data_IF_381952793709
#
_entry.id   IF_381952793709
#
_cell.length_a   1.000
_cell.length_b   1.000
_cell.length_c   1.000
_cell.angle_alpha   90.00
_cell.angle_beta   90.00
_cell.angle_gamma   90.00
#
_symmetry.space_group_name_H-M   'P 1'
#
loop_
_entity.id
_entity.type
_entity.pdbx_description
1 polymer ?
#
# COMPACT_ATOMS: atom_id res chain seq x y z
N UNK A 1 16.44 -8.09 -12.94
CA UNK A 1 16.56 -8.20 -11.84
C UNK A 1 16.11 -7.73 -10.79
N UNK A 2 16.22 -6.25 -10.34
CA UNK A 2 16.19 -5.38 -9.40
C UNK A 2 14.20 -5.42 -9.01
N UNK A 3 13.56 -5.55 -10.07
CA UNK A 3 12.30 -4.92 -9.60
C UNK A 3 11.39 -5.96 -9.47
N UNK A 4 11.64 -7.26 -9.48
CA UNK A 4 11.17 -8.70 -9.23
C UNK A 4 11.16 -8.76 -7.13
N UNK A 5 12.37 -8.27 -7.10
CA UNK A 5 12.68 -8.36 -5.43
C UNK A 5 12.05 -7.57 -4.65
N UNK A 6 11.93 -5.91 -5.23
CA UNK A 6 11.13 -5.10 -4.63
C UNK A 6 9.38 -5.49 -5.06
N UNK A 7 9.04 -6.17 -5.65
CA UNK A 7 7.21 -6.00 -5.55
C UNK A 7 7.26 -7.41 -4.34
N UNK A 8 8.50 -8.42 -4.13
CA UNK A 8 8.04 -9.44 -3.01
C UNK A 8 8.49 -8.96 -1.65
N UNK A 9 9.46 -7.77 -1.77
CA UNK A 9 9.31 -7.23 0.23
C UNK A 9 8.23 -6.62 0.34
N UNK A 10 8.03 -5.98 -0.70
CA UNK A 10 6.93 -4.69 -0.56
C UNK A 10 5.16 -5.58 -0.23
N UNK A 11 5.40 -6.97 -1.04
CA UNK A 11 3.91 -7.92 -0.98
C UNK A 11 4.05 -8.14 0.09
N UNK A 12 5.29 -8.92 1.15
CA UNK A 12 5.51 -9.32 2.17
C UNK A 12 5.14 -8.34 3.46
N UNK A 13 5.62 -6.89 3.36
CA UNK A 13 5.50 -6.17 4.15
C UNK A 13 3.99 -5.80 4.44
N UNK A 14 2.87 -5.53 3.32
CA UNK A 14 2.00 -5.23 3.07
C UNK A 14 0.91 -6.06 3.73
N UNK A 15 1.55 -7.87 3.64
CA UNK A 15 0.81 -9.09 4.38
C UNK A 15 0.86 -8.66 5.84
N UNK A 16 2.08 -8.25 6.48
CA UNK A 16 2.36 -8.44 7.80
C UNK A 16 1.22 -7.01 8.23
N UNK A 17 1.11 -6.25 7.60
CA UNK A 17 0.81 -5.45 7.96
C UNK A 17 -0.95 -5.74 7.84
N UNK A 18 -1.33 -5.95 7.24
CA UNK A 18 -2.87 -6.52 6.81
C UNK A 18 -3.17 -7.55 7.82
N UNK A 19 -2.26 -8.47 8.29
CA UNK A 19 -2.17 -9.53 9.16
C UNK A 19 -2.68 -9.08 10.79
N UNK A 20 -1.55 -8.07 10.97
CA UNK A 20 -1.48 -7.11 12.08
C UNK A 20 -3.02 -6.71 12.36
N UNK A 21 -3.38 -5.54 11.47
CA UNK A 21 -4.65 -5.20 11.29
C UNK A 21 -6.13 -6.19 11.73
N UNK A 22 -6.07 -7.52 10.88
CA UNK A 22 -6.70 -8.45 11.35
C UNK A 22 -7.25 -9.27 12.75
N UNK A 23 -5.64 -9.12 13.35
CA UNK A 23 -5.23 -9.69 14.65
C UNK A 23 -5.81 -9.07 15.76
N UNK A 24 -5.35 -7.92 15.54
CA UNK A 24 -5.62 -6.43 16.75
C UNK A 24 -5.91 -5.51 15.99
N UNK A 25 -7.74 -5.10 15.64
CA UNK A 25 -8.13 -4.53 14.75
C UNK A 25 -7.99 -2.96 15.92
N UNK A 26 -8.16 -3.19 16.69
CA UNK A 26 -7.79 -2.40 18.20
C UNK A 26 -6.52 -1.34 18.02
N UNK A 27 -5.72 -2.08 17.84
CA UNK A 27 -4.31 -1.71 17.36
C UNK A 27 -4.43 -0.84 16.11
N UNK A 28 -4.74 -1.48 15.30
CA UNK A 28 -4.52 -0.70 13.75
C UNK A 28 -5.29 0.39 13.81
N UNK A 29 -6.10 0.78 14.77
CA UNK A 29 -7.02 2.57 14.84
C UNK A 29 -5.88 3.13 15.67
N UNK A 30 -5.23 2.61 16.24
CA UNK A 30 -3.99 3.17 17.25
C UNK A 30 -3.04 3.98 16.07
N UNK A 31 -2.46 2.83 15.55
CA UNK A 31 -1.80 3.41 14.42
C UNK A 31 -2.27 4.06 13.33
N UNK A 32 -3.71 3.90 12.92
CA UNK A 32 -4.51 4.97 11.87
C UNK A 32 -4.02 6.16 12.51
N UNK A 33 -3.98 6.41 13.69
CA UNK A 33 -4.15 7.70 14.31
C UNK A 33 -3.03 8.58 14.61
N UNK A 34 -1.73 7.47 14.74
CA UNK A 34 -0.78 7.81 14.92
C UNK A 34 -0.01 8.29 13.63
N UNK A 35 -0.92 7.93 12.66
CA UNK A 35 -0.13 8.42 11.03
C UNK A 35 -0.69 9.39 11.10
N UNK A 36 -2.43 9.72 11.17
CA UNK A 36 -2.98 11.11 10.78
C UNK A 36 -2.00 12.46 11.63
N UNK A 37 -1.95 11.93 13.05
CA UNK A 37 -1.36 12.72 14.15
C UNK A 37 -0.09 13.87 13.07
N UNK A 38 0.61 13.02 12.50
CA UNK A 38 2.35 13.00 12.27
C UNK A 38 2.42 13.63 10.55
N UNK A 39 2.47 14.92 9.94
CA UNK A 39 2.34 15.23 8.63
C UNK A 39 4.02 14.56 8.15
N UNK A 40 4.66 14.21 8.95
CA UNK A 40 6.02 13.26 8.66
C UNK A 40 5.71 12.63 7.79
N UNK A 41 5.40 11.57 8.69
CA UNK A 41 4.67 9.97 8.02
C UNK A 41 3.77 10.28 7.00
N UNK A 42 2.92 11.13 6.49
CA UNK A 42 2.27 11.05 5.37
C UNK A 42 3.15 11.66 4.19
N UNK A 43 4.12 12.56 4.29
CA UNK A 43 5.11 12.58 3.69
C UNK A 43 6.29 11.81 3.19
N UNK A 44 6.35 10.74 4.04
CA UNK A 44 7.15 9.74 3.67
C UNK A 44 6.67 8.21 3.09
N UNK A 45 5.58 8.43 3.89
CA UNK A 45 4.27 7.19 2.98
C UNK A 45 4.48 8.07 1.38
N UNK A 46 3.92 9.04 1.27
CA UNK A 46 3.40 9.92 -0.15
C UNK A 46 4.75 9.31 -0.85
N UNK A 47 6.22 9.48 -0.51
CA UNK A 47 7.14 9.23 -1.49
C UNK A 47 7.19 7.69 -1.57
N UNK A 48 7.17 7.33 -0.85
CA UNK A 48 7.35 5.90 -1.09
C UNK A 48 6.65 5.44 -1.86
N UNK A 49 4.96 5.35 -1.88
CA UNK A 49 3.87 5.05 -2.56
C UNK A 49 4.16 5.87 -4.32
N UNK A 50 5.22 6.89 -4.54
CA UNK A 50 5.62 7.56 -5.68
C UNK A 50 6.54 6.89 -6.00
N UNK A 51 7.68 6.53 -5.37
CA UNK A 51 8.87 5.36 -6.36
C UNK A 51 8.45 3.93 -6.31
N UNK A 52 7.13 3.57 -5.51
CA UNK A 52 7.14 2.21 -5.71
C UNK A 52 6.55 2.04 -7.22
N UNK A 53 5.25 3.08 -7.04
CA UNK A 53 4.16 3.65 -8.55
C UNK A 53 4.96 3.56 -9.58
N UNK A 54 6.14 4.57 -9.67
CA UNK A 54 7.06 4.73 -10.38
C UNK A 54 7.91 3.41 -11.18
N UNK A 55 8.39 2.63 -10.00
CA UNK A 55 9.06 1.42 -10.70
C UNK A 55 7.93 0.00 -10.93
N UNK A 56 6.52 0.32 -10.94
CA UNK A 56 5.89 -0.69 -11.57
C UNK A 56 5.19 -0.65 -12.91
N UNK A 57 5.15 0.85 -13.30
CA UNK A 57 4.89 1.19 -14.49
C UNK A 57 5.89 1.27 -15.40
N UNK A 58 7.37 1.15 -15.22
CA UNK A 58 8.78 0.56 -16.22
C UNK A 58 8.74 -0.53 -17.02
N UNK A 59 7.83 -1.72 -16.68
CA UNK A 59 8.07 -3.30 -16.70
C UNK A 59 6.89 -3.47 -17.65
N UNK A 60 7.41 -4.63 -18.72
CA UNK A 60 6.64 -5.49 -19.09
C UNK A 60 5.24 -6.07 -18.30
N UNK A 61 5.18 -6.00 -17.26
CA UNK A 61 4.09 -6.68 -16.77
C UNK A 61 2.70 -6.44 -17.07
N UNK A 62 2.32 -7.44 -16.62
CA UNK A 62 0.53 -7.55 -17.14
C UNK A 62 -0.34 -6.19 -16.88
N UNK A 63 -1.23 -5.97 -17.57
CA UNK A 63 -1.83 -4.49 -17.30
C UNK A 63 -2.32 -4.34 -16.26
N UNK A 64 -2.55 -5.26 -15.43
CA UNK A 64 -3.53 -4.76 -13.86
C UNK A 64 -2.23 -4.26 -12.98
N UNK A 65 -1.43 -4.94 -12.85
CA UNK A 65 0.33 -3.95 -12.40
C UNK A 65 0.50 -2.81 -13.31
N UNK A 66 0.28 -2.41 -13.84
CA UNK A 66 0.48 -0.65 -14.65
C UNK A 66 -0.67 0.08 -14.00
N UNK A 67 -2.12 -0.65 -14.28
CA UNK A 67 -3.15 0.25 -13.77
C UNK A 67 -2.85 0.69 -12.22
N UNK A 68 -2.49 -0.60 -11.19
CA UNK A 68 -2.27 -0.56 -10.22
C UNK A 68 -0.66 0.78 -9.80
N UNK A 69 0.35 0.91 -10.54
CA UNK A 69 1.19 1.50 -10.85
C UNK A 69 0.93 2.95 -10.75
N UNK A 70 -0.16 3.48 -11.46
CA UNK A 70 -0.45 4.68 -11.74
C UNK A 70 -1.62 4.77 -10.53
N UNK A 71 -2.03 3.83 -9.59
CA UNK A 71 -2.88 4.42 -8.94
C UNK A 71 -2.45 4.68 -7.36
N UNK A 72 -1.23 3.88 -7.43
CA UNK A 72 -0.53 4.40 -6.26
C UNK A 72 0.68 5.57 -6.62
N UNK A 73 1.11 6.28 -7.32
CA UNK A 73 1.34 7.41 -8.11
C UNK A 73 0.38 8.30 -7.85
N UNK A 74 -0.58 8.28 -8.39
CA UNK A 74 -1.71 9.20 -7.77
C UNK A 74 -1.84 9.44 -6.60
N UNK A 75 -2.02 8.48 -6.13
CA UNK A 75 -1.88 8.34 -4.35
C UNK A 75 -1.20 9.14 -3.46
N UNK A 76 0.41 8.47 -4.03
CA UNK A 76 1.31 9.38 -3.78
C UNK A 76 1.29 10.89 -3.73
N UNK A 77 1.34 11.64 -5.02
CA UNK A 77 1.08 12.65 -4.81
C UNK A 77 0.04 13.48 -4.52
N UNK A 78 -1.17 12.77 -4.11
CA UNK A 78 -2.50 13.73 -3.12
C UNK A 78 -1.66 13.53 -2.42
N UNK A 79 -1.05 12.37 -1.59
CA UNK A 79 -0.77 12.72 0.07
C UNK A 79 0.17 14.10 -0.24
N UNK A 80 1.86 14.48 -0.84
CA UNK A 80 2.56 15.40 -1.08
C UNK A 80 1.71 16.87 -1.31
N UNK A 81 0.84 16.57 -1.64
CA UNK A 81 -0.06 18.28 -2.21
C UNK A 81 -1.18 18.37 -0.91
N UNK A 82 -1.42 17.55 -0.78
CA UNK A 82 -3.13 17.73 0.70
C UNK A 82 -2.77 16.57 1.36
N UNK A 83 -1.46 16.89 2.08
CA UNK A 83 -1.25 16.12 3.33
C UNK A 83 -3.04 16.78 4.29
N UNK A 84 -2.80 17.59 4.64
CA UNK A 84 -4.37 17.99 5.43
C UNK A 84 -5.43 17.32 4.93
N UNK A 85 -5.87 17.12 4.29
CA UNK A 85 -6.89 16.13 3.55
C UNK A 85 -6.91 15.02 3.57
N UNK A 86 -5.53 14.02 3.42
CA UNK A 86 -5.65 12.70 4.17
C UNK A 86 -5.02 12.80 5.67
N UNK A 87 -4.94 13.53 6.06
CA UNK A 87 -4.53 13.04 7.65
C UNK A 87 -6.79 13.41 8.31
N UNK A 88 -6.74 13.88 7.70
CA UNK A 88 -7.95 14.08 7.92
C UNK A 88 -9.19 12.97 7.68
N UNK A 89 -8.99 12.40 6.18
CA UNK A 89 -9.56 11.38 5.54
C UNK A 89 -9.25 9.95 6.62
N UNK A 90 -7.62 10.60 7.28
CA UNK A 90 -7.03 9.15 7.78
C UNK A 90 -8.01 8.68 9.29
N UNK A 91 -7.68 10.02 10.02
CA UNK A 91 -8.41 10.28 11.02
C UNK A 91 -10.14 9.55 11.52
N UNK A 92 -11.17 10.21 10.14
CA UNK A 92 -12.54 9.80 9.83
C UNK A 92 -12.41 8.26 9.49
N UNK A 93 -11.58 7.39 8.41
CA UNK A 93 -11.17 5.89 8.68
C UNK A 93 -10.99 5.22 10.13
N UNK A 94 -10.54 5.99 10.67
CA UNK A 94 -9.43 5.54 12.35
C UNK A 94 -11.21 5.36 12.96
N UNK A 95 -12.01 6.31 12.95
CA UNK A 95 -13.54 6.44 13.92
C UNK A 95 -14.56 5.55 13.71
N UNK A 96 -14.53 5.17 11.97
CA UNK A 96 -15.71 4.49 11.47
C UNK A 96 -15.14 2.76 11.68
N UNK A 97 -16.18 2.41 12.74
CA UNK A 97 -15.52 0.83 13.15
C UNK A 97 -15.44 -0.16 12.41
N UNK A 98 -16.25 -0.06 11.43
CA UNK A 98 -16.47 -0.44 9.70
C UNK A 98 -15.04 -0.92 9.02
N UNK A 99 -14.65 0.34 8.59
CA UNK A 99 -13.39 0.56 7.76
C UNK A 99 -12.45 -0.69 8.58
N UNK A 100 -12.42 0.28 9.69
CA UNK A 100 -10.73 -0.45 10.29
C UNK A 100 -11.40 -2.02 10.84
N UNK A 101 -12.19 -2.20 10.19
CA UNK A 101 -12.62 -4.04 10.69
C UNK A 101 -12.28 -4.77 9.26
N UNK A 102 -13.11 -4.08 8.19
CA UNK A 102 -12.68 -4.31 6.52
C UNK A 102 -11.73 -4.38 6.33
N UNK A 103 -10.90 -2.67 5.99
CA UNK A 103 -10.18 -2.57 5.40
C UNK A 103 -8.31 -3.48 5.80
N UNK A 104 -7.99 -4.12 6.91
CA UNK A 104 -7.40 -5.08 6.78
C UNK A 104 -7.40 -6.25 6.39
N UNK A 105 -8.71 -6.81 5.96
CA UNK A 105 -8.93 -7.95 5.06
C UNK A 105 -8.68 -7.44 3.29
N UNK A 106 -9.30 -6.47 3.14
CA UNK A 106 -8.87 -5.76 1.77
C UNK A 106 -7.59 -6.10 1.68
N UNK A 107 -6.81 -5.15 2.67
CA UNK A 107 -5.57 -5.28 2.01
C UNK A 107 -4.53 -6.67 2.72
N UNK A 108 -5.18 -7.32 3.35
CA UNK A 108 -4.39 -8.81 3.22
C UNK A 108 -4.91 -9.81 1.73
N UNK A 109 -6.29 -9.78 1.63
CA UNK A 109 -6.24 -10.16 -0.05
C UNK A 109 -5.71 -9.22 -1.35
N UNK A 110 -5.70 -8.30 -0.96
CA UNK A 110 -4.35 -7.35 -1.87
C UNK A 110 -3.01 -7.56 -1.89
N UNK A 111 -2.40 -8.29 -0.78
CA UNK A 111 -1.55 -8.12 -0.53
C UNK A 111 -1.04 -10.08 -1.29
N UNK A 112 -2.56 -10.95 -0.82
CA UNK A 112 -1.77 -12.29 -1.54
C UNK A 112 -1.17 -12.00 -3.07
N UNK A 113 -2.79 -11.54 -3.15
CA UNK A 113 -3.03 -11.77 -4.69
C UNK A 113 -1.30 -10.65 -5.20
N UNK A 114 -0.68 -9.88 -4.68
CA UNK A 114 0.36 -9.22 -5.01
C UNK A 114 1.56 -10.39 -4.97
N UNK A 115 1.63 -11.06 -3.91
CA UNK A 115 2.24 -11.73 -3.84
C UNK A 115 2.20 -12.89 -4.48
N UNK A 116 1.33 -13.39 -4.90
CA UNK A 116 1.26 -13.92 -5.74
C UNK A 116 1.37 -13.76 -7.51
N UNK A 117 1.18 -12.55 -8.15
CA UNK A 117 2.04 -12.30 -9.29
C UNK A 117 3.40 -11.83 -9.39
N UNK A 118 3.68 -11.36 -8.19
CA UNK A 118 5.33 -11.35 -8.04
C UNK A 118 6.64 -12.65 -7.94
N UNK A 119 5.75 -13.46 -7.46
CA UNK A 119 6.20 -14.70 -7.58
C UNK A 119 6.37 -15.57 -9.02
N UNK A 120 4.93 -15.69 -9.76
CA UNK A 120 4.77 -16.14 -10.60
C UNK A 120 4.38 -15.39 -12.43
N UNK A 121 4.30 -14.30 -12.22
CA UNK A 121 4.33 -13.68 -13.49
C UNK A 121 6.00 -13.19 -13.58
N UNK A 122 6.68 -12.89 -12.68
CA UNK A 122 7.96 -12.59 -12.71
C UNK A 122 8.86 -13.39 -12.92
N UNK A 123 8.94 -14.49 -12.72
CA UNK A 123 9.28 -15.44 -13.32
C UNK A 123 9.23 -16.08 -14.80
N UNK A 124 8.59 -15.67 -15.24
CA UNK A 124 8.11 -16.25 -16.31
C UNK A 124 8.57 -15.37 -17.32
N UNK A 125 8.73 -13.90 -17.31
CA UNK A 125 9.69 -12.86 -18.26
C UNK A 125 10.89 -12.77 -18.27
N UNK A 126 11.61 -13.54 -17.09
CA UNK A 126 13.38 -13.71 -17.27
C UNK A 126 13.60 -14.69 -17.45
N UNK A 127 13.10 -15.51 -18.46
CA UNK A 127 13.38 -16.36 -19.18
C UNK A 127 13.52 -15.51 -20.93
#
# INVERSE_FOLDING_TARGET
>A
MCIAFLVKIIGIVVFAFGLGGVVKSGNFKKMLKSFSASFADIYIVGILYIITGFSLRGTKMPLLMQIFGWALLVKGMIMLVLPDTVSKIMDKMADTAAIVKIYPWILLVASIVLIYLGFFVCICTCQ
#
